data_IF_459359402601
#
_entry.id   IF_459359402601
#
_cell.length_a   1.000
_cell.length_b   1.000
_cell.length_c   1.000
_cell.angle_alpha   90.00
_cell.angle_beta   90.00
_cell.angle_gamma   90.00
#
_symmetry.space_group_name_H-M   'P 1'
#
loop_
_entity.id
_entity.type
_entity.pdbx_description
1 polymer ?
#
# COMPACT_ATOMS: atom_id res chain seq x y z
N UNK A 1 19.22 8.85 -41.31
CA UNK A 1 18.09 7.40 -40.98
C UNK A 1 16.69 8.34 -40.47
N UNK A 2 15.97 8.36 -40.39
CA UNK A 2 14.67 8.91 -40.17
C UNK A 2 14.31 7.68 -38.98
N UNK A 3 14.63 7.94 -37.54
CA UNK A 3 14.33 6.91 -36.59
C UNK A 3 12.73 7.03 -36.47
N UNK A 4 11.90 5.72 -36.61
CA UNK A 4 10.54 5.92 -35.98
C UNK A 4 10.58 5.68 -34.83
N UNK A 5 9.85 6.61 -34.39
CA UNK A 5 9.31 6.93 -33.20
C UNK A 5 8.79 5.83 -32.27
N UNK A 6 9.27 5.19 -31.43
CA UNK A 6 9.15 4.16 -30.56
C UNK A 6 7.04 4.50 -30.39
N UNK A 7 6.28 3.25 -31.02
CA UNK A 7 4.93 2.99 -30.49
C UNK A 7 4.55 3.11 -29.15
N UNK A 8 3.90 4.33 -28.52
CA UNK A 8 3.45 4.82 -27.68
C UNK A 8 2.39 3.43 -27.48
N UNK A 9 2.07 2.90 -26.33
CA UNK A 9 1.25 1.61 -25.98
C UNK A 9 0.35 2.32 -25.40
N UNK A 10 -0.84 2.18 -25.37
CA UNK A 10 -1.90 3.42 -24.58
C UNK A 10 -2.57 2.26 -23.41
N UNK A 11 -2.62 3.09 -22.34
CA UNK A 11 -2.98 2.03 -20.73
C UNK A 11 -4.29 1.13 -21.69
N UNK A 12 -5.30 1.45 -22.50
CA UNK A 12 -5.88 0.26 -22.91
C UNK A 12 -5.41 -0.89 -23.95
N UNK A 13 -4.64 -0.57 -24.38
CA UNK A 13 -3.47 -1.93 -25.26
C UNK A 13 -2.86 -1.69 -23.73
N UNK A 14 -2.31 -1.66 -23.13
CA UNK A 14 -1.53 -2.58 -21.71
C UNK A 14 -2.56 -3.08 -21.04
N UNK A 15 -3.32 -3.00 -20.68
CA UNK A 15 -4.48 -3.66 -19.68
C UNK A 15 -5.17 -4.72 -20.73
N UNK A 16 -5.18 -4.90 -22.12
CA UNK A 16 -5.73 -5.82 -22.49
C UNK A 16 -4.48 -7.15 -22.93
N UNK A 17 -3.09 -6.16 -22.99
CA UNK A 17 -1.82 -7.13 -23.26
C UNK A 17 -1.31 -7.74 -21.96
N UNK A 18 -2.02 -7.42 -20.64
CA UNK A 18 -1.16 -7.75 -19.18
C UNK A 18 -1.59 -9.35 -19.16
N UNK A 19 -0.21 -10.07 -19.06
CA UNK A 19 -0.49 -11.37 -19.20
C UNK A 19 -1.00 -12.05 -17.71
N UNK A 20 -2.44 -12.73 -17.85
CA UNK A 20 -3.14 -13.33 -16.22
C UNK A 20 -1.98 -14.16 -15.34
N UNK A 21 -0.76 -14.52 -16.32
CA UNK A 21 -0.54 -15.62 -15.56
C UNK A 21 1.19 -15.29 -15.60
N UNK A 22 1.25 -14.11 -15.22
CA UNK A 22 3.07 -13.58 -15.23
C UNK A 22 3.19 -13.67 -13.74
N UNK A 23 4.58 -14.47 -13.75
CA UNK A 23 5.78 -14.34 -12.52
C UNK A 23 5.99 -12.84 -12.05
N UNK A 24 6.20 -12.02 -13.32
CA UNK A 24 6.31 -10.58 -13.20
C UNK A 24 5.28 -9.49 -13.09
N UNK A 25 5.10 -8.45 -12.22
CA UNK A 25 4.29 -7.23 -12.40
C UNK A 25 4.60 -6.72 -13.61
N UNK A 26 3.35 -5.82 -14.27
CA UNK A 26 4.33 -4.54 -14.92
C UNK A 26 3.52 -3.02 -14.85
N UNK A 27 4.63 -2.24 -15.32
CA UNK A 27 3.54 -0.95 -15.25
C UNK A 27 3.70 -0.24 -16.03
N UNK A 28 2.95 0.81 -16.47
CA UNK A 28 2.59 1.70 -17.78
C UNK A 28 3.29 3.16 -17.49
N UNK A 29 4.66 3.83 -18.13
CA UNK A 29 4.78 4.93 -17.81
C UNK A 29 4.97 5.65 -19.01
N UNK A 30 4.23 6.89 -19.45
CA UNK A 30 4.12 7.25 -20.38
C UNK A 30 3.75 6.89 -22.08
N UNK A 31 3.23 5.51 -21.50
CA UNK A 31 3.36 4.84 -22.63
C UNK A 31 4.32 3.75 -23.02
N UNK A 32 5.21 3.68 -22.48
CA UNK A 32 6.50 2.20 -22.45
C UNK A 32 6.13 1.39 -21.24
N UNK A 33 5.77 0.13 -21.61
CA UNK A 33 5.68 -1.04 -20.53
C UNK A 33 7.44 -1.45 -19.88
N UNK A 34 6.85 -1.33 -18.59
CA UNK A 34 7.98 -1.79 -17.63
C UNK A 34 7.97 -2.64 -16.86
N UNK A 35 8.42 -3.62 -16.94
CA UNK A 35 8.77 -4.96 -16.12
C UNK A 35 9.23 -4.49 -14.72
N UNK A 36 8.53 -4.88 -14.15
CA UNK A 36 9.11 -4.94 -12.62
C UNK A 36 9.28 -6.16 -12.05
N UNK A 37 10.89 -5.57 -11.48
CA UNK A 37 11.71 -6.94 -10.83
C UNK A 37 10.38 -7.64 -9.40
N UNK A 38 10.45 -9.12 -9.60
CA UNK A 38 10.12 -9.41 -7.94
C UNK A 38 10.42 -8.71 -6.90
N UNK A 39 9.49 -8.65 -6.06
CA UNK A 39 10.29 -7.65 -4.55
C UNK A 39 10.92 -8.83 -4.03
N UNK A 40 11.84 -8.32 -3.47
CA UNK A 40 12.79 -9.36 -2.54
C UNK A 40 11.66 -9.20 -0.91
N UNK A 41 12.02 -10.66 -0.81
CA UNK A 41 11.03 -11.17 0.61
C UNK A 41 10.79 -10.22 1.85
N UNK A 42 12.22 -9.27 1.87
CA UNK A 42 12.01 -8.14 3.37
C UNK A 42 10.98 -7.13 2.68
N UNK A 43 10.91 -6.54 0.82
CA UNK A 43 10.15 -5.40 0.66
C UNK A 43 8.90 -6.21 0.87
N UNK A 44 8.59 -7.27 0.95
CA UNK A 44 7.33 -8.06 0.76
C UNK A 44 6.34 -8.03 2.30
N UNK A 45 7.68 -8.35 3.11
CA UNK A 45 7.24 -7.89 4.17
C UNK A 45 6.88 -6.96 5.28
N UNK A 46 7.55 -6.19 4.67
CA UNK A 46 7.32 -4.63 4.83
C UNK A 46 6.03 -4.01 4.26
N UNK A 47 5.90 -4.40 2.78
CA UNK A 47 4.31 -4.22 2.48
C UNK A 47 3.41 -4.69 3.15
N UNK A 48 3.70 -5.86 2.96
CA UNK A 48 2.53 -6.52 4.34
C UNK A 48 2.27 -6.45 5.74
N UNK A 49 3.30 -5.70 6.20
CA UNK A 49 2.82 -5.19 7.67
C UNK A 49 2.22 -4.17 7.58
N UNK A 50 2.75 -3.21 6.53
CA UNK A 50 2.05 -1.86 6.52
C UNK A 50 0.60 -1.90 6.14
N UNK A 51 0.35 -2.61 5.11
CA UNK A 51 -0.83 -3.42 4.77
C UNK A 51 -1.91 -4.27 5.64
N UNK A 52 -1.19 -5.03 6.62
CA UNK A 52 -1.97 -5.49 7.93
C UNK A 52 -2.41 -4.81 9.24
N UNK A 53 -1.20 -3.78 9.24
CA UNK A 53 -1.73 -2.47 10.29
C UNK A 53 -2.82 -1.77 9.79
N UNK A 54 -2.52 -1.43 8.51
CA UNK A 54 -3.90 -0.60 8.04
C UNK A 54 -5.47 -1.09 7.88
N UNK A 55 -5.32 -2.48 7.53
CA UNK A 55 -6.25 -3.13 7.97
C UNK A 55 -7.33 -3.50 8.76
N UNK A 56 -6.20 -3.61 9.94
CA UNK A 56 -6.71 -3.91 11.00
C UNK A 56 -7.50 -2.13 11.78
N UNK A 57 -6.90 -1.19 11.60
CA UNK A 57 -7.70 0.09 11.78
C UNK A 57 -8.62 0.15 11.10
N UNK A 58 -8.56 -0.20 9.41
CA UNK A 58 -10.21 0.17 8.85
C UNK A 58 -11.13 -0.55 9.75
N UNK A 59 -11.02 -1.70 10.31
CA UNK A 59 -11.95 -2.66 10.63
C UNK A 59 -12.09 -2.36 12.54
N UNK A 60 -10.88 -1.57 12.92
CA UNK A 60 -11.61 -0.99 14.17
C UNK A 60 -12.21 0.26 14.21
N UNK A 61 -11.91 1.17 13.38
CA UNK A 61 -12.93 2.20 13.22
C UNK A 61 -13.79 2.22 12.26
N UNK A 62 -14.19 0.94 11.68
CA UNK A 62 -15.29 0.63 10.72
C UNK A 62 -15.75 1.21 9.60
N UNK A 63 -14.97 2.15 9.11
CA UNK A 63 -14.11 2.68 8.25
C UNK A 63 -15.10 2.02 6.63
N UNK A 64 -15.55 2.75 5.28
CA UNK A 64 -16.20 2.16 4.33
C UNK A 64 -14.92 1.86 3.55
N UNK A 65 -13.43 1.60 3.67
CA UNK A 65 -12.78 1.50 3.19
C UNK A 65 -12.36 0.00 3.42
N UNK A 66 -11.59 -0.47 2.15
CA UNK A 66 -10.81 -1.61 1.51
C UNK A 66 -9.39 -1.87 1.07
N UNK A 67 -8.67 -2.92 1.43
CA UNK A 67 -7.79 -2.88 0.61
C UNK A 67 -7.66 -4.35 -0.35
N UNK A 68 -7.31 -3.94 -1.78
CA UNK A 68 -7.53 -5.09 -2.83
C UNK A 68 -6.16 -5.91 -2.35
N UNK A 69 -6.10 -6.90 -3.02
CA UNK A 69 -4.83 -7.96 -2.95
C UNK A 69 -3.91 -7.07 -4.23
N UNK A 70 -4.82 -6.81 -5.27
CA UNK A 70 -4.23 -6.33 -6.72
C UNK A 70 -5.21 -5.02 -7.25
N UNK A 71 -4.30 -4.01 -7.70
CA UNK A 71 -4.94 -2.68 -8.37
C UNK A 71 -3.94 -2.00 -9.21
N UNK A 72 -4.45 -1.19 -10.14
CA UNK A 72 -3.72 -0.60 -11.04
C UNK A 72 -4.17 0.67 -10.89
N UNK A 73 -3.71 2.07 -11.02
CA UNK A 73 -3.96 3.20 -10.54
C UNK A 73 -3.83 3.74 -12.12
N UNK A 74 -4.34 4.11 -12.83
CA UNK A 74 -4.72 4.90 -14.62
C UNK A 74 -4.45 6.43 -13.81
N UNK A 75 -3.15 6.84 -14.26
CA UNK A 75 -2.84 8.02 -13.80
C UNK A 75 -2.30 8.40 -15.85
N UNK A 76 -3.52 9.23 -16.19
CA UNK A 76 -3.44 9.39 -17.47
C UNK A 76 -3.17 8.35 -18.66
N UNK A 77 -1.90 8.38 -19.27
CA UNK A 77 -1.53 7.53 -20.11
C UNK A 77 -0.27 6.48 -19.17
N UNK A 78 -0.24 6.59 -17.86
CA UNK A 78 0.25 5.70 -17.34
C UNK A 78 -0.23 4.93 -16.19
N UNK A 79 -0.15 4.19 -15.59
CA UNK A 79 -0.09 2.45 -15.22
C UNK A 79 0.15 2.23 -14.34
N UNK A 80 0.09 2.45 -12.54
CA UNK A 80 1.12 1.60 -11.89
C UNK A 80 0.13 1.01 -10.66
N UNK A 81 0.95 -0.01 -10.22
CA UNK A 81 0.39 -1.13 -9.49
C UNK A 81 0.99 -0.75 -7.84
N UNK A 82 0.92 -0.24 -6.92
CA UNK A 82 1.65 0.43 -5.81
C UNK A 82 1.58 -1.02 -5.03
N UNK A 83 2.56 -0.69 -3.93
CA UNK A 83 2.74 -2.28 -3.10
C UNK A 83 1.77 -1.79 -2.22
N UNK A 84 1.28 -0.47 -1.53
CA UNK A 84 -0.44 -0.67 -0.67
C UNK A 84 -1.36 0.27 -1.28
N UNK A 85 -2.49 0.11 -1.45
CA UNK A 85 -3.51 1.09 -1.59
C UNK A 85 -4.74 0.57 -0.85
N UNK A 86 -5.21 1.85 0.14
CA UNK A 86 -6.73 1.67 0.59
C UNK A 86 -7.53 2.72 -0.32
N UNK A 87 -8.44 1.94 -0.45
CA UNK A 87 -9.62 2.39 -1.12
C UNK A 87 -10.87 2.56 -0.65
N UNK A 88 -11.70 3.83 -0.99
CA UNK A 88 -13.11 4.10 -0.38
C UNK A 88 -13.86 3.06 -1.52
N UNK A 89 -14.13 2.29 -0.70
CA UNK A 89 -15.95 1.01 -0.86
C UNK A 89 -16.99 2.41 -2.11
N UNK A 90 -16.82 3.52 -1.48
CA UNK A 90 -18.33 4.00 -2.21
C UNK A 90 -17.67 5.02 -3.22
N UNK A 91 -16.71 5.38 -3.60
CA UNK A 91 -16.03 6.45 -4.65
C UNK A 91 -15.97 4.94 -5.09
N UNK A 92 -15.41 4.26 -5.22
CA UNK A 92 -15.31 2.90 -6.21
C UNK A 92 -16.44 2.33 -7.02
N UNK A 93 -17.78 2.52 -6.40
CA UNK A 93 -18.76 1.47 -7.12
C UNK A 93 -19.08 2.39 -8.17
N UNK A 94 -19.04 3.75 -8.73
CA UNK A 94 -19.11 4.40 -9.63
C UNK A 94 -18.21 4.70 -10.85
N UNK A 95 -17.15 3.77 -10.34
CA UNK A 95 -15.76 3.65 -11.45
C UNK A 95 -16.15 2.37 -12.21
N UNK A 96 -16.34 2.12 -13.24
CA UNK A 96 -16.67 1.22 -14.37
C UNK A 96 -15.62 -0.15 -14.30
N UNK A 97 -14.31 0.30 -14.23
CA UNK A 97 -12.77 -0.80 -14.15
C UNK A 97 -13.07 -1.63 -13.22
N UNK A 98 -13.26 -0.84 -12.10
CA UNK A 98 -13.00 -1.39 -11.30
C UNK A 98 -13.46 -2.82 -11.27
N UNK A 99 -15.15 -3.57 -11.42
CA UNK A 99 -15.47 -4.64 -11.54
C UNK A 99 -14.70 -5.99 -12.60
N UNK A 100 -14.36 -5.37 -13.38
CA UNK A 100 -13.86 -5.95 -14.57
C UNK A 100 -12.69 -6.10 -14.28
N UNK A 101 -11.72 -4.99 -14.06
CA UNK A 101 -9.84 -4.70 -14.40
C UNK A 101 -9.08 -4.46 -13.06
N UNK A 102 -10.08 -4.71 -11.55
CA UNK A 102 -9.14 -3.57 -10.63
C UNK A 102 -8.39 -2.64 -10.97
N UNK A 103 -9.07 -1.82 -11.47
CA UNK A 103 -8.78 -0.61 -11.95
C UNK A 103 -8.89 0.55 -11.38
N UNK A 104 -8.71 1.89 -10.74
CA UNK A 104 -8.87 3.04 -10.60
C UNK A 104 -8.39 3.76 -11.51
N UNK A 105 -9.68 4.82 -12.00
CA UNK A 105 -9.28 5.92 -12.92
C UNK A 105 -9.29 7.36 -12.23
N UNK A 106 -10.71 7.41 -10.98
CA UNK A 106 -10.35 8.49 -10.19
C UNK A 106 -9.35 8.61 -9.09
N UNK A 107 -8.59 9.43 -8.97
CA UNK A 107 -7.29 9.20 -8.13
C UNK A 107 -8.07 9.22 -6.50
N UNK A 108 -9.35 10.14 -6.50
CA UNK A 108 -9.96 10.06 -5.01
C UNK A 108 -10.40 9.05 -4.53
N UNK A 109 -10.68 7.60 -5.22
CA UNK A 109 -11.06 6.47 -4.93
C UNK A 109 -10.41 6.12 -4.21
N UNK A 110 -8.37 6.18 -4.17
CA UNK A 110 -7.61 6.34 -3.44
C UNK A 110 -7.68 6.81 -2.62
N UNK A 111 -7.85 6.83 -1.10
CA UNK A 111 -7.49 7.85 0.25
C UNK A 111 -6.32 7.48 0.83
N UNK A 112 -5.30 6.30 0.29
CA UNK A 112 -3.98 6.11 0.64
C UNK A 112 -3.45 5.59 -0.23
N UNK A 113 -2.44 5.90 -0.85
CA UNK A 113 -1.23 4.74 -1.35
C UNK A 113 0.09 4.94 -0.95
N UNK A 114 0.70 3.99 -0.90
CA UNK A 114 2.09 3.54 -0.15
C UNK A 114 2.91 2.55 -1.05
N UNK A 115 4.37 3.36 -1.20
CA UNK A 115 5.53 2.39 -1.73
C UNK A 115 6.46 2.29 -0.96
N UNK A 116 7.15 1.10 -0.94
CA UNK A 116 8.07 0.24 -0.02
C UNK A 116 9.04 0.52 -1.18
N UNK A 117 10.42 1.32 -1.08
CA UNK A 117 11.51 2.16 -1.24
C UNK A 117 12.61 0.67 -1.82
N UNK A 118 12.60 0.57 -2.94
CA UNK A 118 13.56 -0.36 -3.46
C UNK A 118 14.63 -0.02 -4.22
N UNK A 119 15.41 -0.75 -4.62
CA UNK A 119 16.92 -0.20 -5.69
C UNK A 119 15.79 1.08 -6.83
N UNK A 120 14.86 1.14 -7.11
CA UNK A 120 14.29 1.88 -7.78
C UNK A 120 13.94 3.00 -7.42
N UNK A 121 13.88 3.80 -6.41
CA UNK A 121 13.80 5.00 -5.52
C UNK A 121 13.22 6.12 -6.05
N UNK A 122 14.39 6.48 -7.12
CA UNK A 122 13.80 7.84 -7.85
C UNK A 122 12.61 7.71 -8.58
N UNK A 123 11.88 6.54 -8.92
CA UNK A 123 10.30 6.56 -9.17
C UNK A 123 9.38 6.99 -8.13
N UNK A 124 9.56 6.69 -7.31
CA UNK A 124 9.36 6.73 -6.13
C UNK A 124 9.09 8.36 -5.61
N UNK A 125 10.14 8.88 -5.37
CA UNK A 125 10.37 10.03 -5.24
C UNK A 125 10.20 10.84 -5.92
N UNK A 126 9.67 10.79 -7.03
CA UNK A 126 9.58 11.94 -8.52
C UNK A 126 8.75 11.56 -9.38
N UNK A 127 8.86 10.65 -10.37
CA UNK A 127 7.70 10.15 -11.07
C UNK A 127 6.33 9.91 -10.59
N UNK A 128 6.47 9.19 -9.28
CA UNK A 128 5.17 8.91 -9.02
C UNK A 128 4.07 9.76 -7.81
N UNK A 129 5.54 10.43 -7.25
CA UNK A 129 4.78 11.58 -6.46
C UNK A 129 3.91 12.51 -7.65
N UNK A 130 5.05 13.27 -8.54
CA UNK A 130 4.31 14.08 -9.26
C UNK A 130 2.57 13.65 -9.88
N UNK A 131 2.60 12.26 -10.29
CA UNK A 131 1.58 12.04 -10.96
C UNK A 131 0.53 11.81 -9.66
N UNK A 132 0.57 11.30 -9.06
CA UNK A 132 -0.44 10.76 -7.67
C UNK A 132 -0.52 12.34 -7.11
N UNK A 133 -0.06 13.10 -7.32
CA UNK A 133 -0.43 14.62 -6.84
C UNK A 133 -1.25 15.25 -7.65
N UNK A 134 -0.99 15.07 -9.11
CA UNK A 134 -1.97 15.43 -10.18
C UNK A 134 -3.31 14.78 -10.16
N UNK A 135 -3.36 13.38 -9.92
CA UNK A 135 -4.05 12.53 -10.07
C UNK A 135 -5.58 13.47 -8.46
N UNK A 136 -4.86 13.69 -8.21
CA UNK A 136 -5.36 13.76 -6.82
C UNK A 136 -5.76 12.94 -5.62
N UNK A 137 -4.81 11.42 -5.30
CA UNK A 137 -4.47 11.25 -4.11
C UNK A 137 -4.61 11.75 -2.68
N UNK A 138 -5.44 12.01 -1.61
CA UNK A 138 -5.12 12.39 -0.42
C UNK A 138 -3.88 12.46 0.36
N UNK A 139 -3.28 11.25 0.34
CA UNK A 139 -2.54 10.96 1.21
C UNK A 139 -1.61 9.75 0.28
N UNK A 140 0.03 9.96 0.30
CA UNK A 140 1.01 8.81 -0.10
C UNK A 140 2.17 8.87 0.74
N UNK A 141 2.54 7.45 0.75
CA UNK A 141 3.58 7.25 1.62
C UNK A 141 4.84 6.48 1.15
N UNK A 142 6.02 7.51 1.42
CA UNK A 142 7.02 6.23 0.86
C UNK A 142 7.74 6.04 1.95
N UNK A 143 7.70 4.53 2.19
CA UNK A 143 8.76 3.55 3.41
C UNK A 143 10.21 3.36 2.67
N UNK A 144 10.69 4.13 3.62
CA UNK A 144 12.48 2.98 3.04
C UNK A 144 12.66 2.02 3.61
N UNK A 145 13.30 1.05 3.47
CA UNK A 145 14.26 0.22 3.79
C UNK A 145 15.02 0.62 5.40
N UNK A 146 15.95 -0.39 5.37
CA UNK A 146 17.14 -0.24 6.68
C UNK A 146 18.06 0.38 6.11
N UNK A 147 18.33 -0.04 4.57
CA UNK A 147 19.26 0.49 4.13
C UNK A 147 19.31 2.06 3.92
N UNK A 148 18.09 2.94 3.43
CA UNK A 148 18.27 4.49 3.47
C UNK A 148 18.30 4.71 1.79
N UNK A 149 17.56 3.71 1.02
CA UNK A 149 18.09 3.48 -0.02
C UNK A 149 18.51 4.98 -1.09
N UNK A 150 16.88 5.94 -1.05
CA UNK A 150 16.44 7.11 -1.02
C UNK A 150 17.77 8.18 -1.17
N UNK A 151 17.61 9.58 -1.94
CA UNK A 151 18.87 9.83 -2.60
C UNK A 151 18.91 11.11 -1.42
N UNK A 152 20.41 11.81 -0.92
CA UNK A 152 20.51 12.16 0.19
C UNK A 152 19.75 13.93 0.62
N UNK A 153 18.95 14.30 -0.91
CA UNK A 153 18.00 15.48 -1.08
C UNK A 153 16.54 15.10 -0.50
N UNK A 154 16.39 13.74 -0.50
CA UNK A 154 15.13 13.06 0.16
C UNK A 154 14.92 12.62 1.65
N UNK A 155 16.02 11.79 1.67
CA UNK A 155 16.14 11.30 3.26
C UNK A 155 17.65 11.64 4.36
N UNK A 156 18.16 12.83 3.32
CA UNK A 156 18.82 13.66 4.50
C UNK A 156 20.66 13.41 4.13
N UNK A 157 21.62 13.87 4.63
CA UNK A 157 22.99 13.59 5.02
C UNK A 157 23.13 13.94 6.49
N UNK A 158 23.85 12.17 7.56
CA UNK A 158 23.79 11.12 6.45
C UNK A 158 22.65 10.12 6.50
N UNK A 159 22.58 9.51 5.19
CA UNK A 159 21.22 8.94 5.14
C UNK A 159 20.64 7.99 5.98
N UNK A 160 19.61 8.15 6.26
CA UNK A 160 19.19 7.75 7.62
C UNK A 160 17.30 7.22 6.93
N UNK A 161 17.33 5.77 7.20
CA UNK A 161 15.85 5.27 7.06
C UNK A 161 14.50 5.90 7.67
N UNK A 162 13.67 6.47 6.40
CA UNK A 162 12.99 7.94 6.78
C UNK A 162 11.37 7.31 6.02
N UNK A 163 10.30 7.30 7.14
CA UNK A 163 9.22 7.28 6.39
C UNK A 163 8.13 8.44 6.25
N UNK A 164 8.00 8.95 4.77
CA UNK A 164 7.93 10.13 4.42
C UNK A 164 6.14 9.80 4.08
N UNK A 165 5.70 10.61 4.95
CA UNK A 165 4.46 11.17 4.51
C UNK A 165 3.66 12.73 3.76
N UNK A 166 2.83 12.23 2.36
CA UNK A 166 2.83 13.46 1.38
C UNK A 166 1.04 13.31 1.94
N UNK A 167 0.23 14.64 1.94
CA UNK A 167 -0.80 15.28 2.47
C UNK A 167 -1.14 16.12 1.26
N UNK A 168 -2.23 16.09 0.64
CA UNK A 168 -2.75 16.99 -0.49
C UNK A 168 -3.70 17.77 -0.04
N UNK A 169 -2.92 19.58 0.12
CA UNK A 169 -3.91 19.85 0.65
C UNK A 169 -4.73 20.65 -0.60
N UNK A 170 -5.64 21.71 -0.14
CA UNK A 170 -6.61 22.52 -0.72
C UNK A 170 -6.30 23.06 -1.91
N UNK A 171 -5.34 23.47 -1.72
CA UNK A 171 -4.60 23.50 -3.04
C UNK A 171 -4.07 23.15 -4.26
N UNK A 172 -4.18 21.66 -4.05
CA UNK A 172 -4.03 20.51 -4.91
C UNK A 172 -2.23 20.51 -4.77
N UNK A 173 -1.65 20.52 -3.69
CA UNK A 173 0.28 20.04 -3.60
C UNK A 173 0.15 19.71 -2.49
N UNK A 174 0.92 18.64 -2.69
CA UNK A 174 0.97 17.45 -1.74
C UNK A 174 2.55 18.29 -0.37
N UNK A 175 2.04 18.26 0.56
CA UNK A 175 3.04 18.60 1.89
C UNK A 175 3.81 17.45 2.61
N UNK A 176 5.05 17.58 2.59
CA UNK A 176 5.50 16.08 3.42
C UNK A 176 5.83 16.18 4.69
N UNK A 177 5.52 15.06 5.38
CA UNK A 177 6.16 15.13 7.08
C UNK A 177 7.10 13.82 6.86
N UNK A 178 8.20 13.96 7.74
CA UNK A 178 9.00 12.70 7.82
C UNK A 178 8.95 12.68 9.15
N UNK A 179 8.95 11.13 8.93
CA UNK A 179 9.23 10.52 10.50
C UNK A 179 10.14 9.25 10.34
N UNK A 180 11.15 8.97 11.60
CA UNK A 180 12.49 8.48 11.66
C UNK A 180 12.28 7.76 13.15
N UNK A 181 12.93 6.52 13.09
CA UNK A 181 12.61 5.85 14.56
C UNK A 181 11.42 5.47 15.15
N UNK A 182 11.15 5.89 16.39
CA UNK A 182 9.77 5.92 17.41
C UNK A 182 9.20 6.64 17.19
N UNK A 183 9.42 7.71 16.04
CA UNK A 183 8.57 8.72 15.75
C UNK A 183 6.97 8.12 15.25
N UNK A 184 5.67 8.62 15.91
CA UNK A 184 4.30 8.11 15.35
C UNK A 184 4.09 8.84 14.29
N UNK A 185 3.91 7.97 13.09
CA UNK A 185 3.82 8.28 12.00
C UNK A 185 2.15 8.96 12.17
N UNK A 186 2.27 10.37 11.46
CA UNK A 186 0.81 11.37 11.23
C UNK A 186 0.30 10.76 10.60
N UNK A 187 -1.14 10.28 10.36
CA UNK A 187 -2.19 10.13 8.53
C UNK A 187 -3.52 11.05 9.27
N UNK A 188 -3.50 11.73 8.24
CA UNK A 188 -5.36 12.81 8.17
C UNK A 188 -6.18 11.28 8.07
N UNK A 189 -5.67 9.95 7.49
CA UNK A 189 -6.45 9.41 6.48
C UNK A 189 -6.57 7.95 7.81
N UNK A 190 -5.91 8.36 9.06
CA UNK A 190 -5.75 7.34 10.27
C UNK A 190 -5.57 8.20 11.20
N UNK A 191 -6.26 9.42 11.69
CA UNK A 191 -5.55 9.58 12.88
C UNK A 191 -5.19 8.72 14.22
N UNK A 192 -5.96 7.79 14.31
CA UNK A 192 -5.46 6.64 15.88
C UNK A 192 -4.30 6.26 15.09
N UNK A 193 -3.91 6.08 14.15
CA UNK A 193 -2.67 5.26 13.76
C UNK A 193 -1.45 4.87 14.62
N UNK A 194 -1.73 4.12 15.72
CA UNK A 194 0.09 3.59 16.58
C UNK A 194 1.20 3.03 15.35
N UNK A 195 1.47 3.51 14.56
CA UNK A 195 2.39 2.84 14.20
C UNK A 195 4.04 3.83 13.63
N UNK A 196 4.87 3.54 13.77
CA UNK A 196 6.47 3.78 13.35
C UNK A 196 7.43 3.73 13.21
N UNK A 197 8.75 4.17 12.01
CA UNK A 197 9.20 3.36 11.18
C UNK A 197 10.04 2.46 11.63
N UNK A 198 10.87 2.26 13.33
CA UNK A 198 10.97 0.81 13.74
C UNK A 198 9.76 0.05 13.77
N UNK A 199 8.72 -0.02 14.15
CA UNK A 199 8.04 -1.01 14.43
C UNK A 199 8.30 -1.48 13.09
N UNK A 200 7.35 -0.77 12.02
CA UNK A 200 7.92 -1.61 10.41
C UNK A 200 9.19 -2.36 10.22
N UNK A 201 10.20 -1.79 10.97
CA UNK A 201 11.66 -2.34 10.31
C UNK A 201 11.92 -3.62 11.28
N UNK A 202 11.54 -3.37 12.44
CA UNK A 202 11.87 -4.54 13.71
C UNK A 202 10.87 -5.64 13.07
N UNK A 203 9.64 -5.71 12.93
CA UNK A 203 8.32 -6.55 12.62
C UNK A 203 8.71 -7.59 11.81
N UNK A 204 9.70 -6.83 10.43
CA UNK A 204 10.60 -7.46 9.15
C UNK A 204 11.93 -8.13 9.12
N UNK A 205 12.48 -7.84 10.89
CA UNK A 205 13.50 -8.41 10.68
C UNK A 205 13.22 -9.95 11.93
N UNK A 206 14.68 -10.51 11.01
CA UNK A 206 14.36 -12.04 11.12
C UNK A 206 14.37 -12.57 13.12
N UNK A 207 14.98 -11.39 13.80
CA UNK A 207 14.98 -11.10 15.23
C UNK A 207 13.39 -11.14 15.57
N UNK A 208 13.15 -12.52 15.97
CA UNK A 208 11.92 -13.13 16.30
C UNK A 208 11.30 -11.44 17.40
N UNK A 209 10.42 -11.02 17.24
CA UNK A 209 9.53 -10.55 18.06
C UNK A 209 8.20 -11.40 18.47
N UNK A 210 8.08 -11.97 19.34
CA UNK A 210 6.96 -12.19 19.86
C UNK A 210 5.94 -10.76 20.06
N UNK A 211 5.13 -10.58 18.93
CA UNK A 211 4.33 -9.95 19.24
C UNK A 211 3.07 -10.53 19.82
N UNK A 212 3.05 -10.15 21.18
CA UNK A 212 1.72 -10.58 21.48
C UNK A 212 0.44 -9.45 21.59
N UNK A 213 0.13 -10.33 20.36
CA UNK A 213 -1.25 -10.10 19.37
C UNK A 213 -2.65 -10.33 19.80
N UNK A 214 -2.76 -10.83 20.91
CA UNK A 214 -3.55 -11.42 21.50
C UNK A 214 -3.78 -11.63 23.35
N UNK A 215 -3.98 -10.64 24.03
CA UNK A 215 -4.06 -11.00 25.01
C UNK A 215 -5.05 -9.74 25.78
N UNK A 216 -6.24 -9.35 25.29
CA UNK A 216 -7.25 -9.27 26.27
C UNK A 216 -8.39 -9.86 25.48
N UNK A 217 -9.02 -11.03 25.67
CA UNK A 217 -9.81 -11.74 26.32
C UNK A 217 -9.70 -13.13 25.81
N UNK A 218 -10.03 -13.67 27.37
CA UNK A 218 -10.41 -15.29 26.86
C UNK A 218 -11.59 -15.52 26.53
N UNK A 219 -11.77 -16.25 25.18
CA UNK A 219 -13.08 -17.29 25.27
C UNK A 219 -13.49 -18.01 26.73
N UNK A 220 -14.68 -17.41 27.28
CA UNK A 220 -15.07 -18.60 27.97
C UNK A 220 -15.81 -19.94 27.42
N UNK A 221 -14.92 -20.87 26.74
CA UNK A 221 -15.59 -21.74 26.12
C UNK A 221 -15.92 -22.79 27.55
N UNK A 222 -17.60 -22.33 27.58
CA UNK A 222 -18.21 -23.61 28.55
C UNK A 222 -17.96 -25.25 27.83
N UNK A 223 -17.39 -25.59 29.26
CA UNK A 223 -16.90 -27.05 29.34
C UNK A 223 -18.51 -27.69 29.22
N UNK A 224 -18.33 -28.81 28.32
CA UNK A 224 -19.33 -29.55 28.40
C UNK A 224 -19.27 -30.75 29.62
N UNK A 225 -20.29 -30.08 30.54
CA UNK A 225 -20.46 -30.90 31.90
C UNK A 225 -21.38 -32.32 31.48
N UNK A 226 -20.37 -33.27 31.29
CA UNK A 226 -21.15 -34.48 31.62
C UNK A 226 -21.96 -34.83 32.98
N UNK A 227 -23.35 -34.98 33.25
CA UNK A 227 -23.98 -36.08 33.61
C UNK A 227 -25.03 -36.76 32.95
N UNK A 228 -25.01 -37.50 33.25
CA UNK A 228 -26.29 -38.85 32.58
C UNK A 228 -27.38 -38.83 33.91
N UNK A 229 -28.64 -38.61 33.10
CA UNK A 229 -29.52 -39.34 33.67
C UNK A 229 -30.33 -40.52 32.71
N UNK A 230 -29.70 -41.69 33.10
CA UNK A 230 -30.63 -42.82 32.75
C UNK A 230 -32.47 -42.34 32.83
N UNK A 231 -32.76 -42.29 32.12
CA UNK A 231 -34.33 -42.35 32.48
C UNK A 231 -34.76 -43.79 32.27
N UNK A 232 -35.33 -44.14 33.01
CA UNK A 232 -36.10 -45.24 33.44
C UNK A 232 -37.33 -45.22 32.32
N UNK A 233 -38.04 -46.01 31.81
CA UNK A 233 -39.39 -46.54 31.34
C UNK A 233 -39.27 -47.29 30.47
N UNK A 234 -40.29 -48.67 30.78
CA UNK A 234 -41.37 -49.57 29.83
C UNK A 234 -40.35 -50.74 29.65
#
# INVERSE_FOLDING_TARGET
MVQAAPTRVTFDQFIAWYPEHSEHRYELHDGEIIEMPKPTGKHSEVAGFINGSLFVEILRLKLPYFIPKECVVKCGESGYEPDVIVLNSQAIAADSRWEKESTITPGRSAILVVEVVSTNWRDDYAMKLEEYEVFGIPEYWICEHYLGLGGRRYIGSPKQPTFSVYQLNEAGEYQVQQFRSQQPIESLVFPELQLSLEQILVATSSQLIAVDWVNDRKPEFLSPRSTVQKRDRG
#
